data_IF_408219680181
#
_entry.id   IF_408219680181
#
_cell.length_a   1.000
_cell.length_b   1.000
_cell.length_c   1.000
_cell.angle_alpha   90.00
_cell.angle_beta   90.00
_cell.angle_gamma   90.00
#
_symmetry.space_group_name_H-M   'P 1'
#
loop_
_entity.id
_entity.type
_entity.pdbx_description
1 polymer ?
#
# COMPACT_ATOMS: atom_id res chain seq x y z
N UNK A 1 11.20 2.77 29.67
CA UNK A 1 10.44 4.09 29.24
C UNK A 1 11.01 5.01 29.13
N UNK A 2 10.45 5.86 28.15
CA UNK A 2 11.18 7.20 27.74
C UNK A 2 10.43 8.14 28.50
N UNK A 3 10.85 9.06 29.49
CA UNK A 3 9.94 10.25 29.70
C UNK A 3 10.40 11.82 29.67
N UNK A 4 9.62 12.33 28.87
CA UNK A 4 9.83 14.29 28.82
C UNK A 4 8.92 14.69 29.79
N UNK A 5 9.60 15.48 30.64
CA UNK A 5 9.53 16.52 31.43
C UNK A 5 9.23 18.12 31.53
N UNK A 6 9.33 18.29 29.80
CA UNK A 6 9.08 19.52 29.45
C UNK A 6 7.46 19.72 28.96
N UNK A 7 7.25 20.84 29.28
CA UNK A 7 6.33 21.84 29.20
C UNK A 7 6.12 21.84 27.15
N UNK A 8 4.50 21.83 26.98
CA UNK A 8 4.78 22.41 25.50
C UNK A 8 5.53 23.50 25.06
N UNK A 9 5.63 25.15 25.61
CA UNK A 9 5.99 26.25 25.28
C UNK A 9 7.74 25.85 24.80
N UNK A 10 8.39 24.83 25.88
CA UNK A 10 9.68 24.71 25.94
C UNK A 10 10.32 24.41 24.89
N UNK A 11 9.56 23.77 24.19
CA UNK A 11 9.97 23.63 22.44
C UNK A 11 11.15 22.26 22.34
N UNK A 12 11.29 21.51 23.36
CA UNK A 12 12.17 20.70 23.73
C UNK A 12 12.42 19.33 22.54
N UNK A 13 13.60 19.40 22.03
CA UNK A 13 14.08 18.41 21.01
C UNK A 13 13.84 17.43 21.43
N UNK A 14 13.19 16.89 22.91
CA UNK A 14 12.94 15.24 23.35
C UNK A 14 11.65 15.47 23.35
N UNK A 15 10.47 16.16 23.31
CA UNK A 15 9.13 15.85 23.30
C UNK A 15 8.51 15.68 22.21
N UNK A 16 7.99 15.25 21.93
CA UNK A 16 6.42 14.36 20.22
C UNK A 16 6.24 15.84 20.16
N UNK A 17 6.29 15.90 18.93
CA UNK A 17 6.43 15.39 17.44
C UNK A 17 7.99 14.82 17.36
N UNK A 18 9.15 15.50 18.44
CA UNK A 18 10.30 15.11 17.95
C UNK A 18 10.87 14.19 18.53
N UNK A 19 11.96 13.71 17.83
CA UNK A 19 12.46 12.45 17.41
C UNK A 19 13.97 12.43 18.89
N UNK A 20 14.02 13.46 19.45
CA UNK A 20 15.37 13.19 20.37
C UNK A 20 15.43 12.33 21.41
N UNK A 21 14.37 12.06 22.04
CA UNK A 21 14.31 10.88 22.67
C UNK A 21 15.02 9.73 22.56
N UNK A 22 14.77 9.33 21.17
CA UNK A 22 14.67 8.08 20.03
C UNK A 22 15.80 8.17 19.25
N UNK A 23 16.81 8.61 19.36
CA UNK A 23 18.00 8.68 18.80
C UNK A 23 18.84 7.17 18.53
N UNK A 24 18.55 6.38 19.79
CA UNK A 24 18.96 5.15 20.30
C UNK A 24 18.79 3.92 19.20
N UNK A 25 17.29 4.64 18.56
CA UNK A 25 16.49 3.30 17.71
C UNK A 25 16.95 3.97 16.08
N UNK A 26 17.05 4.96 15.98
CA UNK A 26 17.36 6.07 15.04
C UNK A 26 18.69 5.48 14.43
N UNK A 27 19.51 5.78 15.12
CA UNK A 27 21.10 5.64 14.79
C UNK A 27 21.24 4.10 14.66
N UNK A 28 20.25 2.84 15.06
CA UNK A 28 20.63 1.60 15.32
C UNK A 28 20.45 0.91 13.88
N UNK A 29 21.09 0.26 13.04
CA UNK A 29 20.83 -0.19 11.89
C UNK A 29 20.01 -1.56 12.20
N UNK A 30 19.64 -2.05 13.65
CA UNK A 30 19.22 -3.35 14.09
C UNK A 30 17.63 -2.74 14.02
N UNK A 31 16.89 -1.87 14.06
CA UNK A 31 15.41 -1.20 14.43
C UNK A 31 15.19 -1.19 13.01
N UNK A 32 14.49 -1.78 12.59
CA UNK A 32 13.53 -1.72 11.01
C UNK A 32 12.58 -0.69 11.92
N UNK A 33 12.78 0.72 11.37
CA UNK A 33 12.10 2.18 11.44
C UNK A 33 11.24 1.72 10.05
N UNK A 34 11.24 1.29 9.29
CA UNK A 34 10.54 2.13 7.88
C UNK A 34 9.10 0.57 8.51
N UNK A 35 9.35 -0.81 9.30
CA UNK A 35 8.41 -1.58 9.37
C UNK A 35 8.19 -1.45 10.63
N UNK A 36 8.20 -0.38 11.49
CA UNK A 36 7.82 -0.20 12.83
C UNK A 36 6.81 0.61 12.67
N UNK A 37 5.69 0.81 14.16
CA UNK A 37 4.67 1.58 14.24
C UNK A 37 4.87 2.50 15.36
N UNK A 38 4.41 3.37 15.56
CA UNK A 38 3.82 4.52 16.53
C UNK A 38 2.88 4.58 16.89
N UNK A 39 2.33 4.07 18.29
CA UNK A 39 0.63 3.46 18.53
C UNK A 39 0.45 4.93 19.73
N UNK A 40 -1.13 5.81 19.48
CA UNK A 40 -0.98 6.92 20.00
C UNK A 40 -2.03 7.60 19.37
N UNK A 41 -2.66 8.13 20.56
CA UNK A 41 -4.08 9.04 20.85
C UNK A 41 -4.29 10.61 20.13
N UNK A 42 -3.12 10.98 19.68
CA UNK A 42 -3.02 12.51 19.56
C UNK A 42 -2.43 12.78 18.48
N UNK A 43 -2.53 13.36 17.27
CA UNK A 43 -2.11 13.95 15.80
C UNK A 43 -0.63 14.00 16.05
N UNK A 44 -0.22 14.31 17.43
CA UNK A 44 1.30 14.87 17.60
C UNK A 44 2.11 12.75 17.77
N UNK A 45 1.67 12.00 17.74
CA UNK A 45 2.31 11.00 17.93
C UNK A 45 2.12 10.12 16.31
N UNK A 46 0.95 10.49 15.47
CA UNK A 46 1.12 10.43 13.88
C UNK A 46 2.72 11.06 13.31
N UNK A 47 2.91 12.26 14.01
CA UNK A 47 3.59 13.46 13.20
C UNK A 47 4.92 12.85 13.76
N UNK A 48 4.78 12.21 15.50
CA UNK A 48 6.14 11.49 15.44
C UNK A 48 6.60 10.41 14.48
N UNK A 49 5.73 9.62 13.81
CA UNK A 49 5.44 8.17 13.38
C UNK A 49 6.23 9.06 11.82
N UNK A 50 5.63 9.61 11.40
CA UNK A 50 6.28 10.72 10.40
C UNK A 50 7.90 11.20 10.27
N UNK A 51 8.22 11.43 11.50
CA UNK A 51 9.57 12.01 11.58
C UNK A 51 10.60 10.90 12.16
N UNK A 52 10.08 9.54 12.24
CA UNK A 52 10.91 8.70 12.20
C UNK A 52 11.26 7.90 11.52
N UNK A 53 10.27 8.13 10.08
CA UNK A 53 10.07 7.51 8.94
C UNK A 53 9.23 6.40 9.08
N UNK A 54 8.24 5.93 10.13
CA UNK A 54 7.43 4.96 9.76
C UNK A 54 6.01 5.33 9.87
N UNK A 55 5.46 3.96 10.07
CA UNK A 55 3.55 4.23 10.02
C UNK A 55 3.17 4.49 11.55
N UNK A 56 1.68 5.26 11.67
CA UNK A 56 1.22 4.95 13.17
C UNK A 56 -0.20 4.16 12.95
N UNK A 57 -0.85 4.20 14.30
CA UNK A 57 -1.49 3.48 14.55
C UNK A 57 -2.59 4.70 15.40
N UNK A 58 -3.35 4.56 15.19
CA UNK A 58 -4.01 6.07 15.59
C UNK A 58 -5.07 5.71 16.45
N UNK A 59 -5.27 5.85 17.83
CA UNK A 59 -6.16 5.77 19.04
C UNK A 59 -7.18 6.19 19.13
N UNK A 60 -8.05 6.51 17.63
CA UNK A 60 -9.02 7.05 17.85
C UNK A 60 -9.66 6.35 16.44
N UNK A 61 -11.72 6.78 16.66
CA UNK A 61 -12.59 6.37 15.58
C UNK A 61 -12.53 6.87 14.48
N UNK A 62 -12.37 8.00 14.54
CA UNK A 62 -12.17 9.12 13.07
C UNK A 62 -10.45 10.16 13.15
N UNK A 63 -10.15 9.89 11.87
CA UNK A 63 -8.97 10.60 11.15
C UNK A 63 -8.95 12.04 10.88
N UNK A 64 -10.39 12.45 10.88
CA UNK A 64 -10.54 13.99 10.51
C UNK A 64 -9.46 15.30 11.17
N UNK A 65 -9.07 15.22 12.60
CA UNK A 65 -7.80 15.53 12.92
C UNK A 65 -6.78 15.44 12.16
N UNK A 66 -6.49 14.43 11.49
CA UNK A 66 -5.29 14.20 10.66
C UNK A 66 -5.41 14.40 9.35
N UNK A 67 -6.73 14.96 8.84
CA UNK A 67 -6.50 15.46 7.37
C UNK A 67 -6.30 17.55 7.39
N UNK A 68 -6.78 17.79 8.47
CA UNK A 68 -6.41 18.94 8.99
C UNK A 68 -4.76 19.29 8.58
N UNK A 69 -3.96 18.12 9.11
CA UNK A 69 -2.56 18.25 9.73
C UNK A 69 -1.71 17.85 7.83
N UNK A 70 -2.40 17.28 7.52
CA UNK A 70 -2.38 16.40 6.30
C UNK A 70 -1.55 15.18 6.74
N UNK A 71 -1.24 14.17 7.41
CA UNK A 71 -1.11 13.60 8.29
C UNK A 71 -2.09 12.29 7.93
N UNK A 72 -2.84 12.38 6.92
CA UNK A 72 -3.64 10.84 6.40
C UNK A 72 -3.21 9.49 6.15
N UNK A 73 -1.90 10.01 5.36
CA UNK A 73 -1.06 8.67 4.40
C UNK A 73 -0.20 7.91 5.51
N UNK A 74 -0.01 8.72 6.85
CA UNK A 74 1.04 8.30 7.75
C UNK A 74 0.50 7.13 8.60
N UNK A 75 -1.14 7.47 8.61
CA UNK A 75 -1.73 6.47 9.49
C UNK A 75 -2.29 5.10 8.90
N UNK A 76 -1.69 3.96 9.55
CA UNK A 76 -1.79 3.01 9.37
C UNK A 76 -2.91 1.88 9.30
N UNK A 77 -4.01 2.32 10.40
CA UNK A 77 -4.98 1.67 11.11
C UNK A 77 -5.55 2.82 12.06
N UNK A 78 -6.64 3.13 12.18
CA UNK A 78 -7.66 4.44 13.05
C UNK A 78 -8.72 3.07 13.69
N UNK A 79 -8.32 3.00 15.41
CA UNK A 79 -9.17 2.50 15.91
C UNK A 79 -8.61 2.55 17.39
N UNK A 80 -9.77 2.09 18.31
CA UNK A 80 -9.74 2.42 19.53
C UNK A 80 -9.76 0.57 20.17
N UNK A 81 -10.33 -0.19 19.56
CA UNK A 81 -9.75 -1.41 19.35
C UNK A 81 -8.63 -2.61 19.69
N UNK A 82 -8.29 -2.69 20.51
CA UNK A 82 -6.61 -3.54 20.95
C UNK A 82 -6.89 -4.75 20.13
N UNK A 83 -8.50 -5.55 19.72
CA UNK A 83 -8.02 -6.79 18.79
C UNK A 83 -7.39 -6.63 17.54
N UNK A 84 -8.29 -5.83 16.94
CA UNK A 84 -8.15 -4.99 15.53
C UNK A 84 -6.56 -4.67 15.17
N UNK A 85 -5.98 -4.06 16.54
CA UNK A 85 -4.94 -3.74 16.21
C UNK A 85 -3.83 -4.97 16.38
N UNK A 86 -3.81 -5.86 17.17
CA UNK A 86 -3.39 -7.01 17.79
C UNK A 86 -3.88 -7.64 16.29
N UNK A 87 -4.71 -7.93 15.44
CA UNK A 87 -5.12 -8.68 13.85
C UNK A 87 -3.91 -7.83 13.15
N UNK A 88 -4.26 -6.52 12.83
CA UNK A 88 -3.16 -5.52 12.02
C UNK A 88 -1.85 -5.96 12.18
N UNK A 89 -1.21 -6.09 13.28
CA UNK A 89 0.53 -6.17 13.78
C UNK A 89 0.25 -7.54 13.57
N UNK A 90 -0.37 -8.57 13.77
CA UNK A 90 -0.04 -10.01 13.11
C UNK A 90 -0.64 -10.65 12.11
N UNK A 91 -1.39 -9.80 11.38
CA UNK A 91 -1.62 -10.32 10.17
C UNK A 91 -0.16 -10.26 8.77
N UNK A 92 0.11 -10.69 8.64
CA UNK A 92 1.56 -11.18 7.64
C UNK A 92 1.43 -9.90 7.05
N UNK A 93 2.51 -9.52 6.31
CA UNK A 93 3.02 -8.98 5.19
C UNK A 93 1.79 -9.20 4.30
N UNK A 94 1.49 -8.49 3.47
CA UNK A 94 0.14 -8.57 2.46
C UNK A 94 1.11 -8.33 1.08
N UNK A 95 2.68 -9.12 1.17
CA UNK A 95 3.34 -9.38 0.21
C UNK A 95 2.93 -10.47 -1.26
N UNK A 96 3.47 -10.35 -2.50
CA UNK A 96 3.45 -11.91 -2.83
C UNK A 96 4.42 -11.65 -3.99
N UNK A 97 4.89 -12.48 -4.46
CA UNK A 97 5.31 -12.84 -5.36
C UNK A 97 5.05 -14.22 -6.49
N UNK A 98 5.08 -13.74 -7.80
CA UNK A 98 4.47 -14.83 -8.55
C UNK A 98 5.40 -14.68 -9.45
N UNK A 99 5.57 -15.47 -10.66
CA UNK A 99 6.30 -16.19 -12.04
C UNK A 99 5.25 -17.13 -12.82
N UNK A 100 5.28 -16.83 -13.92
CA UNK A 100 4.60 -17.41 -14.70
C UNK A 100 5.39 -18.01 -16.28
N UNK A 101 5.86 -19.00 -16.46
CA UNK A 101 6.82 -18.58 -17.59
C UNK A 101 5.99 -19.77 -18.67
N UNK A 102 5.83 -19.56 -19.97
CA UNK A 102 4.65 -20.29 -20.78
C UNK A 102 6.06 -20.51 -22.09
N UNK A 103 5.43 -20.64 -23.52
CA UNK A 103 6.13 -20.73 -24.11
C UNK A 103 6.33 -19.34 -25.17
N UNK A 104 5.60 -18.59 -24.85
CA UNK A 104 5.33 -17.41 -25.57
C UNK A 104 5.74 -16.17 -24.11
N UNK A 105 5.89 -16.61 -23.14
CA UNK A 105 5.98 -15.00 -22.23
C UNK A 105 6.78 -16.17 -21.28
N UNK A 106 7.50 -15.14 -20.73
CA UNK A 106 7.93 -15.07 -18.80
C UNK A 106 7.41 -14.40 -17.96
N UNK A 107 6.95 -13.94 -17.33
CA UNK A 107 6.53 -13.33 -16.39
C UNK A 107 6.70 -12.81 -14.93
N UNK A 108 7.31 -12.00 -14.37
CA UNK A 108 7.65 -12.15 -12.89
C UNK A 108 6.59 -10.79 -12.22
N UNK A 109 6.26 -11.09 -11.42
CA UNK A 109 5.01 -9.94 -10.26
C UNK A 109 5.61 -10.13 -8.91
N UNK A 110 5.96 -8.78 -8.68
CA UNK A 110 6.29 -9.13 -6.86
C UNK A 110 5.16 -7.72 -6.58
N UNK A 111 4.75 -7.93 -5.61
CA UNK A 111 3.65 -7.01 -5.10
C UNK A 111 3.35 -6.61 -3.60
N UNK A 112 3.53 -5.28 -2.92
CA UNK A 112 2.95 -5.27 -1.94
C UNK A 112 1.57 -4.42 -1.42
N UNK A 113 1.18 -4.97 -1.34
CA UNK A 113 -0.41 -4.16 -0.81
C UNK A 113 -0.11 -3.04 0.01
N UNK A 114 0.59 -3.09 1.30
CA UNK A 114 0.82 -2.19 2.63
C UNK A 114 1.86 -1.49 1.85
N UNK A 115 2.35 -1.26 0.43
CA UNK A 115 3.45 -0.13 -0.30
C UNK A 115 3.09 1.34 -0.38
N UNK A 116 3.65 2.52 -1.10
CA UNK A 116 3.98 3.37 -0.71
C UNK A 116 3.97 4.18 -2.53
N UNK A 117 3.51 3.21 -3.22
CA UNK A 117 3.37 3.43 -4.67
C UNK A 117 4.73 3.44 -5.21
N UNK A 118 5.40 2.55 -5.04
CA UNK A 118 7.16 2.63 -5.92
C UNK A 118 6.44 1.42 -6.69
N UNK A 119 7.30 1.85 -8.02
CA UNK A 119 7.07 1.12 -9.34
C UNK A 119 8.73 0.67 -9.89
N UNK A 120 8.42 -0.38 -10.58
CA UNK A 120 9.62 -0.84 -11.25
C UNK A 120 8.95 -1.97 -12.03
N UNK A 121 8.62 -0.99 -13.42
CA UNK A 121 7.53 -1.71 -14.22
C UNK A 121 8.70 -1.82 -16.05
N UNK A 122 8.66 -3.34 -16.33
CA UNK A 122 8.90 -3.30 -17.97
C UNK A 122 8.32 -4.61 -18.24
N UNK A 123 7.10 -4.41 -19.39
CA UNK A 123 6.39 -5.16 -20.37
C UNK A 123 7.18 -5.17 -21.51
N UNK A 124 7.85 -4.03 -21.83
CA UNK A 124 8.20 -4.07 -23.16
C UNK A 124 7.03 -3.16 -24.24
N UNK A 125 5.89 -2.79 -23.23
CA UNK A 125 4.81 -1.80 -23.80
C UNK A 125 4.25 -0.72 -23.24
N UNK A 126 5.42 0.48 -23.81
CA UNK A 126 5.04 1.48 -22.86
C UNK A 126 3.41 2.36 -22.12
N UNK A 127 2.53 1.85 -23.11
CA UNK A 127 1.36 2.45 -22.38
C UNK A 127 1.29 1.14 -21.60
N UNK A 128 0.97 0.49 -21.51
CA UNK A 128 0.53 -0.79 -20.44
C UNK A 128 1.75 -0.60 -19.32
N UNK A 129 3.15 -0.26 -19.90
CA UNK A 129 3.79 0.10 -18.34
C UNK A 129 3.08 1.14 -17.66
N UNK A 130 2.78 2.43 -18.51
CA UNK A 130 2.18 3.54 -17.78
C UNK A 130 1.09 3.66 -17.01
N UNK A 131 -0.22 2.45 -17.84
CA UNK A 131 -1.02 1.91 -17.24
C UNK A 131 -0.80 0.64 -16.14
N UNK A 132 -0.06 0.15 -15.64
CA UNK A 132 0.14 -0.39 -14.43
C UNK A 132 0.92 0.59 -13.60
N UNK A 133 1.92 1.34 -13.80
CA UNK A 133 2.26 2.64 -12.88
C UNK A 133 1.34 3.29 -12.28
N UNK A 134 0.31 3.75 -13.20
CA UNK A 134 -1.01 4.44 -12.44
C UNK A 134 -1.84 3.69 -11.55
N UNK A 135 -2.35 2.29 -11.97
CA UNK A 135 -2.66 1.29 -10.78
C UNK A 135 -1.66 1.31 -9.52
N UNK A 136 -0.82 1.17 -9.32
CA UNK A 136 0.25 1.10 -8.25
C UNK A 136 0.52 2.39 -7.80
N UNK A 137 0.12 3.61 -8.23
CA UNK A 137 0.95 5.04 -7.58
C UNK A 137 -0.89 5.19 -6.73
N UNK A 138 -2.21 5.02 -7.68
CA UNK A 138 -3.37 5.37 -7.37
C UNK A 138 -3.59 4.51 -6.45
N UNK A 139 -3.18 2.84 -6.45
CA UNK A 139 -3.49 2.16 -5.27
C UNK A 139 -2.78 2.46 -3.85
N UNK A 140 -1.68 2.93 -4.23
CA UNK A 140 -0.36 2.49 -2.84
C UNK A 140 0.25 1.33 -2.92
N UNK A 141 0.28 0.84 -4.11
CA UNK A 141 1.00 -0.28 -3.82
C UNK A 141 2.12 -0.12 -4.42
N UNK A 142 3.62 -1.67 -3.91
CA UNK A 142 4.84 -1.14 -4.56
C UNK A 142 4.19 -2.41 -5.34
N UNK A 143 4.78 -2.14 -6.59
CA UNK A 143 4.57 -2.87 -7.42
C UNK A 143 5.92 -3.25 -8.66
N UNK A 144 6.03 -4.78 -8.78
CA UNK A 144 7.44 -4.44 -9.67
C UNK A 144 6.72 -5.97 -10.84
N UNK A 145 7.21 -5.29 -12.01
CA UNK A 145 6.66 -6.49 -13.32
C UNK A 145 7.66 -6.29 -13.98
N UNK A 146 8.14 -7.30 -13.91
CA UNK A 146 8.92 -8.17 -15.45
C UNK A 146 8.18 -8.76 -16.66
N UNK A 147 8.17 -8.26 -17.64
CA UNK A 147 7.57 -9.27 -18.83
C UNK A 147 8.21 -9.57 -19.83
N UNK A 148 8.92 -10.93 -20.72
CA UNK A 148 9.51 -10.76 -21.21
C UNK A 148 8.04 -11.77 -22.68
N UNK A 149 8.14 -11.54 -23.41
CA UNK A 149 6.99 -11.95 -24.37
C UNK A 149 7.36 -11.68 -25.76
N UNK A 150 6.73 -12.65 -26.78
CA UNK A 150 6.74 -12.76 -28.02
C UNK A 150 6.14 -11.79 -28.50
N UNK A 151 6.14 -10.55 -28.72
CA UNK A 151 5.84 -8.89 -29.02
C UNK A 151 5.99 -8.67 -30.20
N UNK A 152 6.76 -9.67 -30.93
CA UNK A 152 7.27 -10.04 -32.81
C UNK A 152 5.62 -10.27 -33.28
N UNK A 153 5.21 -11.18 -32.67
CA UNK A 153 3.60 -11.81 -33.29
C UNK A 153 3.04 -10.78 -32.70
N UNK A 154 2.28 -10.08 -31.69
CA UNK A 154 1.68 -8.97 -30.93
C UNK A 154 1.68 -8.60 -29.50
N UNK A 155 0.68 -8.03 -28.56
CA UNK A 155 1.11 -7.80 -27.53
C UNK A 155 0.13 -8.59 -26.56
N UNK A 156 -0.87 -9.51 -27.19
CA UNK A 156 -1.90 -9.65 -26.60
C UNK A 156 -1.67 -11.21 -25.81
N UNK A 157 -0.57 -11.84 -25.75
CA UNK A 157 0.33 -12.52 -24.64
C UNK A 157 0.61 -11.87 -23.38
N UNK A 158 1.78 -11.10 -23.90
CA UNK A 158 1.84 -10.54 -22.51
C UNK A 158 0.91 -9.70 -22.02
N UNK A 159 0.18 -8.95 -22.47
CA UNK A 159 -0.97 -8.10 -21.63
C UNK A 159 -1.83 -9.30 -20.48
N UNK A 160 -2.32 -10.07 -21.61
CA UNK A 160 -3.01 -11.56 -20.79
C UNK A 160 -2.32 -12.50 -19.83
N UNK A 161 -0.87 -12.64 -20.37
CA UNK A 161 -0.16 -13.11 -19.41
C UNK A 161 0.21 -12.48 -18.16
N UNK A 162 0.52 -11.44 -17.51
CA UNK A 162 0.54 -10.03 -17.13
C UNK A 162 -0.74 -9.93 -15.94
N UNK A 163 -2.05 -9.85 -16.67
CA UNK A 163 -3.11 -9.85 -16.07
C UNK A 163 -3.30 -10.90 -15.38
N UNK A 164 -3.17 -11.93 -15.58
CA UNK A 164 -3.35 -13.69 -14.26
C UNK A 164 -2.12 -13.62 -14.19
N UNK A 165 -0.54 -13.25 -14.06
CA UNK A 165 0.20 -13.24 -12.72
C UNK A 165 -0.32 -12.41 -11.70
N UNK A 166 -0.48 -10.84 -11.55
CA UNK A 166 -1.05 -9.71 -11.17
C UNK A 166 -2.61 -10.16 -10.36
N UNK A 167 -3.21 -10.45 -10.75
CA UNK A 167 -4.38 -11.27 -10.33
C UNK A 167 -4.32 -12.34 -9.33
N UNK A 168 -3.12 -13.50 -9.31
CA UNK A 168 -2.65 -14.54 -9.15
C UNK A 168 -1.64 -13.80 -7.48
N UNK A 169 -1.33 -12.47 -7.84
CA UNK A 169 -0.30 -12.04 -6.99
C UNK A 169 -0.97 -11.31 -5.76
N UNK A 170 -2.24 -10.50 -6.34
CA UNK A 170 -3.50 -10.17 -5.60
C UNK A 170 -3.86 -11.22 -4.86
N UNK A 171 -4.59 -12.21 -5.06
CA UNK A 171 -4.93 -13.51 -4.68
C UNK A 171 -4.27 -13.62 -3.60
N UNK A 172 -2.57 -13.77 -3.96
CA UNK A 172 -1.69 -14.24 -2.89
C UNK A 172 -1.85 -13.43 -1.06
N UNK A 173 -1.36 -12.31 -1.98
CA UNK A 173 -1.52 -11.40 -0.69
C UNK A 173 -2.54 -10.67 -0.37
N UNK A 174 -3.75 -11.04 -0.58
CA UNK A 174 -5.12 -10.89 0.29
C UNK A 174 -5.00 -12.07 1.35
N UNK A 175 -4.59 -13.18 1.01
CA UNK A 175 -4.67 -14.48 1.52
C UNK A 175 -6.32 -14.47 1.97
N UNK A 176 -6.03 -14.93 3.54
CA UNK A 176 -7.62 -15.65 3.65
C UNK A 176 -8.76 -14.76 3.31
N UNK A 177 -8.33 -13.29 3.24
CA UNK A 177 -9.61 -12.32 3.13
C UNK A 177 -9.63 -11.73 3.87
N UNK A 178 -9.29 -12.22 5.66
CA UNK A 178 -9.90 -11.59 7.20
C UNK A 178 -9.50 -10.03 6.90
N UNK A 179 -9.98 -9.33 7.62
CA UNK A 179 -9.62 -7.88 7.87
C UNK A 179 -9.26 -6.63 6.80
N UNK A 180 -9.47 -7.59 5.36
CA UNK A 180 -9.74 -6.92 4.17
C UNK A 180 -11.12 -5.51 3.94
N UNK A 181 -10.91 -4.91 3.29
CA UNK A 181 -11.81 -3.87 2.81
C UNK A 181 -12.69 -4.66 1.27
N UNK A 182 -13.60 -5.86 1.57
CA UNK A 182 -14.01 -6.24 0.59
C UNK A 182 -14.52 -5.66 -0.72
N UNK A 183 -14.95 -4.52 -0.62
CA UNK A 183 -15.65 -3.74 -1.61
C UNK A 183 -15.05 -2.49 -1.65
N UNK A 184 -15.04 -2.35 -2.99
CA UNK A 184 -14.31 -1.23 -3.88
C UNK A 184 -15.10 -0.73 -4.82
N UNK A 185 -15.22 0.67 -5.23
CA UNK A 185 -15.61 1.47 -6.06
C UNK A 185 -15.06 2.65 -6.41
N UNK A 186 -15.14 2.96 -7.90
CA UNK A 186 -15.07 4.47 -8.60
C UNK A 186 -15.30 5.27 -9.60
N UNK A 187 -16.00 6.34 -9.87
CA UNK A 187 -16.09 6.80 -10.70
C UNK A 187 -15.29 7.80 -11.31
N UNK A 188 -14.58 7.64 -12.19
CA UNK A 188 -13.24 8.67 -12.51
C UNK A 188 -13.52 9.03 -14.40
N UNK A 189 -13.83 10.16 -14.02
CA UNK A 189 -14.33 11.52 -15.57
C UNK A 189 -12.86 11.40 -15.74
N UNK A 190 -12.56 11.55 -17.28
CA UNK A 190 -11.36 11.73 -17.31
C UNK A 190 -11.92 12.48 -19.10
N UNK A 191 -11.68 13.77 -19.47
CA UNK A 191 -11.93 14.93 -20.07
C UNK A 191 -13.63 14.11 -21.23
N UNK A 192 -13.96 13.35 -22.16
CA UNK A 192 -14.96 13.32 -22.42
C UNK A 192 -15.36 11.48 -22.11
N UNK A 193 -14.47 11.02 -20.97
CA UNK A 193 -14.67 9.65 -21.04
C UNK A 193 -15.29 9.18 -19.58
N UNK A 194 -15.99 8.73 -19.07
CA UNK A 194 -16.46 8.30 -17.81
C UNK A 194 -16.30 6.84 -17.79
N UNK A 195 -15.57 6.34 -16.28
CA UNK A 195 -15.67 5.32 -16.44
C UNK A 195 -15.88 4.85 -14.69
N UNK A 196 -16.74 3.62 -14.81
CA UNK A 196 -17.65 3.34 -13.66
C UNK A 196 -16.77 1.88 -13.59
N UNK A 197 -16.05 1.68 -12.47
CA UNK A 197 -15.41 0.60 -11.85
C UNK A 197 -16.18 -0.17 -10.37
N UNK A 198 -16.28 -1.15 -10.31
CA UNK A 198 -16.77 -1.67 -9.12
C UNK A 198 -16.36 -3.23 -8.80
N UNK A 199 -15.51 -3.29 -7.72
CA UNK A 199 -14.39 -4.75 -7.87
C UNK A 199 -15.49 -5.40 -6.35
N UNK A 200 -15.43 -6.33 -6.52
CA UNK A 200 -15.80 -7.74 -4.79
C UNK A 200 -14.46 -8.65 -4.52
N UNK A 201 -14.12 -8.71 -4.12
CA UNK A 201 -12.82 -9.68 -3.72
C UNK A 201 -13.64 -10.98 -2.54
N UNK A 202 -14.76 -11.31 -3.42
CA UNK A 202 -15.40 -12.54 -3.20
C UNK A 202 -14.72 -13.77 -2.97
N UNK A 203 -14.09 -14.01 -4.09
CA UNK A 203 -13.28 -14.79 -4.68
C UNK A 203 -13.86 -16.09 -5.95
N UNK A 204 -14.95 -15.73 -5.73
CA UNK A 204 -15.55 -16.60 -6.55
C UNK A 204 -15.20 -15.23 -7.92
N UNK A 205 -15.20 -15.70 -9.54
CA UNK A 205 -14.60 -15.09 -10.70
C UNK A 205 -16.07 -14.51 -11.06
N UNK A 206 -15.78 -13.47 -11.95
CA UNK A 206 -16.92 -12.66 -12.31
C UNK A 206 -16.63 -11.64 -12.73
N UNK A 207 -16.99 -11.59 -14.10
CA UNK A 207 -16.68 -10.11 -14.63
C UNK A 207 -17.87 -9.88 -15.69
N UNK A 208 -18.20 -8.54 -15.58
CA UNK A 208 -19.22 -7.82 -16.37
C UNK A 208 -18.16 -6.58 -16.89
N UNK A 209 -18.55 -6.79 -17.88
CA UNK A 209 -17.79 -5.58 -18.93
C UNK A 209 -18.47 -4.95 -20.22
N UNK A 210 -18.89 -3.58 -20.11
CA UNK A 210 -19.55 -3.08 -21.28
C UNK A 210 -18.67 -1.80 -21.24
N UNK A 211 -18.05 -2.18 -22.91
CA UNK A 211 -17.25 -0.85 -23.42
C UNK A 211 -17.08 -1.43 -24.62
N UNK A 212 -16.82 -0.44 -25.42
CA UNK A 212 -16.76 -0.47 -27.47
C UNK A 212 -15.32 0.16 -27.23
N UNK A 213 -14.27 -0.16 -27.70
CA UNK A 213 -13.01 -0.13 -28.32
C UNK A 213 -13.20 0.19 -29.87
#
# INVERSE_FOLDING_TARGET
>A
ILIDRSFPEDNAPTRKPRTGMLTKYIDNPDYDLAGSFVIGDRPTDVELAKNLGCRAIYLQDSTESLKEKGLENVCALATTDWDQIAEFLFAGERKAEVRRTTKETDIYVALNLDGSGICDISTGLGFFDHMLEGFARHGFFDLSVKAEGDLIVDCHHTIEDTGIVLGNAIKKAVGDKKGIKRYGSCILPMDETLVLCAVDLSGRPYLSFDGNF
#
